data_IF_123989844810
#
_entry.id   IF_123989844810
#
_cell.length_a   1.000
_cell.length_b   1.000
_cell.length_c   1.000
_cell.angle_alpha   90.00
_cell.angle_beta   90.00
_cell.angle_gamma   90.00
#
_symmetry.space_group_name_H-M   'P 1'
#
loop_
_entity.id
_entity.type
_entity.pdbx_description
1 polymer ?
#
# COMPACT_ATOMS: atom_id res chain seq x y z
N UNK A 1 15.04 -11.36 -18.12
CA UNK A 1 14.12 -10.64 -19.02
C UNK A 1 12.96 -10.40 -18.30
N UNK A 2 12.70 -8.76 -18.43
CA UNK A 2 11.61 -8.33 -18.13
C UNK A 2 10.13 -8.76 -18.56
N UNK A 3 9.72 -9.56 -17.64
CA UNK A 3 8.08 -10.16 -18.12
C UNK A 3 7.34 -9.01 -18.27
N UNK A 4 6.92 -8.55 -19.22
CA UNK A 4 5.33 -7.24 -19.72
C UNK A 4 4.15 -8.58 -19.36
N UNK A 5 4.01 -8.04 -18.11
CA UNK A 5 2.59 -8.62 -17.62
C UNK A 5 1.35 -7.67 -17.21
N UNK A 6 0.11 -7.77 -17.41
CA UNK A 6 -0.54 -6.62 -16.97
C UNK A 6 -0.92 -6.79 -15.27
N UNK A 7 -1.10 -5.63 -15.00
CA UNK A 7 -1.16 -5.44 -13.35
C UNK A 7 -2.06 -6.44 -13.01
N UNK A 8 -2.91 -6.90 -13.16
CA UNK A 8 -3.99 -7.86 -13.00
C UNK A 8 -2.92 -8.95 -12.44
N UNK A 9 -2.55 -9.57 -13.55
CA UNK A 9 -1.81 -10.49 -13.71
C UNK A 9 -0.56 -10.76 -12.94
N UNK A 10 0.29 -9.46 -12.69
CA UNK A 10 1.35 -9.54 -11.89
C UNK A 10 0.70 -9.66 -10.09
N UNK A 11 -0.87 -8.95 -9.81
CA UNK A 11 -0.98 -9.58 -8.66
C UNK A 11 -1.36 -11.16 -8.17
N UNK A 12 -1.92 -11.33 -9.43
CA UNK A 12 -2.20 -13.41 -8.75
C UNK A 12 -1.17 -13.51 -9.30
N UNK A 13 0.05 -13.36 -9.47
CA UNK A 13 1.33 -13.92 -9.99
C UNK A 13 1.90 -13.90 -8.71
N UNK A 14 1.93 -12.55 -7.87
CA UNK A 14 2.05 -12.22 -6.74
C UNK A 14 1.48 -12.97 -5.44
N UNK A 15 0.13 -13.41 -5.85
CA UNK A 15 -0.77 -14.28 -4.89
C UNK A 15 -0.28 -15.47 -4.58
N UNK A 16 0.28 -15.94 -5.69
CA UNK A 16 0.65 -17.83 -5.33
C UNK A 16 2.17 -18.19 -5.51
N UNK A 17 2.62 -16.75 -4.54
CA UNK A 17 3.97 -16.56 -4.42
C UNK A 17 4.81 -16.82 -5.69
N UNK A 18 4.54 -17.07 -6.92
CA UNK A 18 5.11 -16.71 -8.10
C UNK A 18 6.58 -15.76 -8.43
N UNK A 19 5.34 -14.85 -8.14
CA UNK A 19 6.49 -13.78 -8.03
C UNK A 19 6.63 -13.11 -6.35
N UNK A 20 7.79 -12.32 -6.15
CA UNK A 20 8.15 -11.81 -5.07
C UNK A 20 7.87 -10.18 -5.51
N UNK A 21 6.55 -9.69 -4.74
CA UNK A 21 6.37 -8.08 -4.58
C UNK A 21 6.72 -7.45 -3.22
N UNK A 22 8.17 -6.51 -3.36
CA UNK A 22 8.45 -5.57 -2.35
C UNK A 22 6.37 -4.64 -1.92
N UNK A 23 6.33 -4.44 -0.38
CA UNK A 23 5.46 -3.44 0.04
C UNK A 23 5.15 -2.73 -1.17
N UNK A 24 6.05 -1.79 -1.83
CA UNK A 24 5.87 -0.14 -1.94
C UNK A 24 5.09 -1.08 -3.46
N UNK A 25 6.05 -2.03 -4.38
CA UNK A 25 5.38 -2.21 -5.18
C UNK A 25 4.21 -2.68 -5.35
N UNK A 26 3.86 -3.92 -4.69
CA UNK A 26 2.14 -4.10 -4.20
C UNK A 26 1.28 -3.15 -4.35
N UNK A 27 1.98 -2.00 -3.34
CA UNK A 27 0.72 -0.15 -3.17
C UNK A 27 0.25 0.14 -4.95
N UNK A 28 1.49 0.05 -5.54
CA UNK A 28 1.50 0.95 -7.11
C UNK A 28 0.82 0.06 -7.94
N UNK A 29 0.91 -1.37 -8.04
CA UNK A 29 0.54 -2.20 -8.75
C UNK A 29 -0.77 -2.28 -8.71
N UNK A 30 -1.03 -2.58 -7.28
CA UNK A 30 -2.93 -1.98 -6.65
C UNK A 30 -3.63 -1.10 -7.23
N UNK A 31 -2.77 0.11 -7.50
CA UNK A 31 -3.76 1.77 -7.75
C UNK A 31 -3.86 1.60 -9.47
N UNK A 32 -3.12 0.61 -9.94
CA UNK A 32 -2.97 0.81 -11.57
C UNK A 32 -3.95 -0.44 -11.95
N UNK A 33 -4.70 -1.24 -10.56
CA UNK A 33 -5.63 -2.15 -11.07
C UNK A 33 -7.38 -1.50 -11.49
N UNK A 34 -6.92 0.03 -11.38
CA UNK A 34 -8.09 1.17 -11.72
C UNK A 34 -7.88 1.46 -13.10
N UNK A 35 -6.50 1.70 -13.49
CA UNK A 35 -6.58 1.89 -15.18
C UNK A 35 -6.51 0.47 -16.18
N UNK A 36 -7.77 0.51 -17.31
CA UNK A 36 -7.75 -0.24 -17.85
C UNK A 36 -6.90 -0.38 -19.65
N UNK A 37 -6.52 0.25 -19.66
CA UNK A 37 -5.88 0.90 -20.89
C UNK A 37 -4.33 1.79 -20.72
N UNK A 38 -3.66 1.48 -21.66
CA UNK A 38 -2.92 2.42 -21.97
C UNK A 38 -2.62 4.01 -22.49
N UNK A 39 -3.52 4.33 -22.80
CA UNK A 39 -4.49 5.52 -22.87
C UNK A 39 -5.14 6.40 -22.13
N UNK A 40 -5.68 5.56 -20.88
CA UNK A 40 -6.31 5.99 -19.91
C UNK A 40 -5.09 6.45 -18.77
N UNK A 41 -4.08 5.37 -18.65
CA UNK A 41 -2.81 5.67 -17.96
C UNK A 41 -1.98 7.05 -18.49
N UNK A 42 -1.81 7.17 -20.02
CA UNK A 42 -0.94 8.35 -20.47
C UNK A 42 -2.19 9.43 -20.26
N UNK A 43 -3.49 9.72 -20.52
CA UNK A 43 -4.25 10.37 -19.41
C UNK A 43 -4.12 10.48 -18.23
N UNK A 44 -4.21 9.94 -17.44
CA UNK A 44 -4.32 10.07 -15.80
C UNK A 44 -2.67 10.62 -15.37
N UNK A 45 -1.51 10.11 -16.14
CA UNK A 45 -0.35 10.91 -15.59
C UNK A 45 -0.27 12.32 -16.80
N UNK A 46 -0.90 12.64 -17.49
CA UNK A 46 -0.76 13.97 -17.84
C UNK A 46 -1.19 15.45 -17.26
N UNK A 47 -3.02 14.54 -16.59
CA UNK A 47 -3.82 15.49 -16.08
C UNK A 47 -2.96 15.44 -14.39
N UNK A 48 -2.66 14.42 -13.60
CA UNK A 48 -2.13 14.31 -12.71
C UNK A 48 -0.92 15.02 -12.69
N UNK A 49 -0.10 14.97 -13.39
CA UNK A 49 1.37 15.64 -13.24
C UNK A 49 1.05 16.72 -13.07
N UNK A 50 -0.29 18.33 -13.40
CA UNK A 50 -0.59 19.43 -13.31
C UNK A 50 -0.74 19.79 -11.76
N UNK A 51 -0.69 18.57 -11.12
CA UNK A 51 -0.96 18.74 -9.31
C UNK A 51 -0.17 18.69 -8.58
N UNK A 52 0.00 18.65 -7.51
CA UNK A 52 0.85 18.44 -6.18
C UNK A 52 1.28 17.18 -5.92
N UNK A 53 2.08 16.81 -5.03
CA UNK A 53 2.73 15.62 -4.88
C UNK A 53 3.35 15.89 -2.59
N UNK A 54 2.56 14.62 -1.93
CA UNK A 54 2.81 14.62 -0.39
C UNK A 54 3.80 13.82 -0.88
N UNK A 55 4.97 14.30 -0.24
CA UNK A 55 6.04 13.14 0.22
C UNK A 55 4.95 11.62 0.91
N UNK A 56 5.64 10.73 0.36
CA UNK A 56 4.65 9.45 0.59
C UNK A 56 6.15 9.03 1.48
N UNK A 57 6.37 9.10 3.05
CA UNK A 57 7.46 8.49 3.74
C UNK A 57 6.70 7.19 4.12
N UNK A 58 7.34 6.26 4.05
CA UNK A 58 6.51 4.70 5.27
C UNK A 58 7.47 4.53 6.27
N UNK A 59 6.68 4.93 7.16
CA UNK A 59 6.73 4.51 8.79
C UNK A 59 6.19 3.55 9.08
N UNK A 60 7.79 2.55 9.88
CA UNK A 60 7.28 1.40 10.34
C UNK A 60 6.88 1.37 11.48
N UNK A 61 5.83 0.38 11.98
CA UNK A 61 5.78 -0.03 13.78
C UNK A 61 5.85 -1.86 13.67
N UNK A 62 6.55 -1.86 14.64
CA UNK A 62 6.93 -3.43 14.68
C UNK A 62 5.89 -3.53 15.69
N UNK A 63 5.05 -4.61 15.11
CA UNK A 63 3.98 -4.97 16.46
C UNK A 63 4.70 -6.51 16.72
N UNK A 64 4.01 -7.28 17.56
CA UNK A 64 4.52 -8.19 18.29
C UNK A 64 4.00 -9.60 17.44
N UNK A 65 3.36 -9.62 17.02
CA UNK A 65 3.53 -10.64 15.40
C UNK A 65 3.43 -10.46 14.19
N UNK A 66 4.15 -8.85 13.85
CA UNK A 66 4.45 -8.58 12.67
C UNK A 66 4.55 -7.14 12.07
N UNK A 67 4.43 -6.03 11.04
CA UNK A 67 5.17 -4.99 11.02
C UNK A 67 3.94 -4.14 10.48
N UNK A 68 3.17 -3.37 10.77
CA UNK A 68 2.71 -1.83 10.14
C UNK A 68 3.56 -1.25 9.24
N UNK A 69 3.32 -0.86 8.42
CA UNK A 69 3.64 0.40 7.19
C UNK A 69 2.44 1.23 7.37
N UNK A 70 2.79 2.16 8.40
CA UNK A 70 1.67 3.56 7.95
C UNK A 70 2.21 4.87 6.69
N UNK A 71 1.67 4.92 6.40
CA UNK A 71 1.57 6.55 5.29
C UNK A 71 0.44 6.90 5.56
N UNK A 72 1.01 8.57 4.90
CA UNK A 72 0.48 9.87 5.18
C UNK A 72 -1.53 9.62 5.26
N UNK A 73 -1.57 10.48 5.81
CA UNK A 73 -3.52 10.01 6.33
C UNK A 73 -3.90 8.64 7.33
N UNK A 74 -3.06 8.29 7.51
CA UNK A 74 -3.39 6.78 8.50
C UNK A 74 -3.06 7.63 9.42
N UNK A 75 -3.92 7.20 11.24
CA UNK A 75 -4.33 8.18 11.86
C UNK A 75 -3.04 7.48 13.05
N UNK A 76 -2.10 5.89 12.55
CA UNK A 76 -1.33 6.19 13.48
C UNK A 76 0.06 6.79 12.68
N UNK A 77 0.02 7.43 11.74
CA UNK A 77 1.05 8.18 10.93
C UNK A 77 1.86 9.03 12.06
N UNK A 78 2.78 9.24 12.17
CA UNK A 78 3.58 10.48 13.04
C UNK A 78 3.01 11.29 12.49
N UNK A 79 2.62 12.90 13.59
CA UNK A 79 2.50 14.37 12.91
C UNK A 79 4.17 14.79 12.50
N UNK A 80 5.23 14.13 12.74
CA UNK A 80 6.70 14.67 12.41
C UNK A 80 7.43 13.30 12.22
N UNK A 81 7.41 12.79 10.91
CA UNK A 81 8.14 11.40 10.62
C UNK A 81 9.49 11.83 10.84
N UNK A 82 10.40 10.45 10.84
CA UNK A 82 12.19 10.59 11.20
C UNK A 82 12.07 10.43 9.45
N UNK A 83 12.73 11.69 8.99
CA UNK A 83 13.04 11.13 7.70
C UNK A 83 14.26 11.03 7.22
N UNK A 84 15.33 10.94 8.52
CA UNK A 84 16.71 10.39 7.97
C UNK A 84 17.12 9.18 8.87
N UNK A 85 16.15 8.40 9.04
CA UNK A 85 16.04 7.09 9.75
C UNK A 85 16.85 6.69 10.99
N UNK A 86 17.80 7.96 11.50
CA UNK A 86 18.23 8.21 12.63
C UNK A 86 17.70 7.09 14.00
N UNK A 87 16.54 7.54 14.08
CA UNK A 87 15.57 7.00 15.34
C UNK A 87 15.34 5.49 15.10
N UNK A 88 15.63 4.89 16.26
CA UNK A 88 15.40 3.76 16.37
C UNK A 88 13.78 3.17 16.05
N UNK A 89 13.77 1.89 15.52
CA UNK A 89 12.21 1.61 14.77
C UNK A 89 11.11 1.50 16.11
N UNK A 90 10.03 2.03 15.66
CA UNK A 90 9.27 1.86 16.68
C UNK A 90 8.92 0.61 16.89
N UNK A 91 9.18 0.19 17.96
CA UNK A 91 8.74 -1.32 18.76
C UNK A 91 7.69 -1.35 19.96
N UNK A 92 6.58 -2.31 19.60
CA UNK A 92 5.30 -1.66 20.22
C UNK A 92 4.94 -3.55 20.89
N UNK A 93 4.02 -3.64 22.04
CA UNK A 93 3.62 -4.82 22.31
C UNK A 93 2.05 -5.33 22.06
N UNK A 94 1.62 -4.47 21.30
CA UNK A 94 0.23 -4.43 20.32
C UNK A 94 0.62 -5.68 19.25
N UNK A 95 -0.52 -6.66 19.05
CA UNK A 95 -0.14 -6.76 17.85
C UNK A 95 -0.98 -6.43 16.52
N UNK A 96 -0.89 -6.19 15.59
CA UNK A 96 -0.97 -5.56 14.42
C UNK A 96 -2.66 -5.58 14.58
N UNK A 97 -3.28 -6.52 14.98
CA UNK A 97 -4.94 -6.86 14.51
C UNK A 97 -4.95 -5.40 15.97
N UNK A 98 -4.52 -5.20 17.20
CA UNK A 98 -4.95 -3.82 18.30
C UNK A 98 -4.23 -2.64 17.54
N UNK A 99 -3.21 -3.06 16.56
CA UNK A 99 -3.37 -1.16 15.93
C UNK A 99 -4.39 -0.64 15.06
N UNK A 100 -4.62 -2.07 14.49
CA UNK A 100 -5.47 -1.52 13.96
C UNK A 100 -6.62 -1.34 14.17
N UNK A 101 -7.55 -1.43 15.71
CA UNK A 101 -8.34 -1.00 16.04
C UNK A 101 -8.16 -0.03 16.77
N UNK A 102 -6.73 0.70 17.16
CA UNK A 102 -6.76 1.72 17.45
C UNK A 102 -6.96 3.18 16.51
N UNK A 103 -7.06 2.68 15.15
CA UNK A 103 -7.28 3.64 14.23
C UNK A 103 -8.44 3.30 13.32
N UNK A 104 -9.50 4.72 12.68
CA UNK A 104 -10.22 4.80 11.82
C UNK A 104 -9.82 4.81 10.54
N UNK A 105 -9.33 5.50 10.22
CA UNK A 105 -8.24 6.18 9.20
C UNK A 105 -7.10 5.22 9.21
N UNK A 106 -7.39 4.66 7.76
CA UNK A 106 -6.17 3.43 7.05
C UNK A 106 -5.39 3.72 5.72
N UNK A 107 -4.40 3.75 6.10
CA UNK A 107 -3.30 3.90 4.72
C UNK A 107 -2.23 3.43 5.10
N UNK A 108 -2.53 2.28 5.23
CA UNK A 108 -1.20 1.10 5.84
C UNK A 108 -1.06 -0.11 4.86
N UNK A 109 0.28 -0.49 4.86
CA UNK A 109 0.04 -2.04 4.65
C UNK A 109 0.57 -3.04 5.97
N UNK A 110 0.01 -4.59 6.43
CA UNK A 110 0.37 -4.65 7.20
C UNK A 110 1.16 -6.27 6.96
N UNK A 111 2.38 -6.48 7.37
CA UNK A 111 3.13 -8.00 6.94
C UNK A 111 3.22 -8.58 8.23
N UNK A 112 2.76 -9.44 7.73
CA UNK A 112 2.80 -11.24 8.70
C UNK A 112 3.07 -12.17 8.09
N UNK A 113 4.52 -12.75 8.64
CA UNK A 113 5.04 -13.59 7.96
C UNK A 113 5.07 -13.53 6.09
N UNK A 114 4.37 -14.22 5.73
CA UNK A 114 4.36 -14.23 4.05
C UNK A 114 2.92 -13.91 3.11
N UNK A 115 2.30 -13.05 4.45
CA UNK A 115 0.90 -12.21 3.86
C UNK A 115 0.92 -10.52 4.19
N UNK A 116 1.07 -9.72 3.03
CA UNK A 116 0.68 -8.72 3.22
C UNK A 116 -0.70 -8.47 2.71
N UNK A 117 -1.28 -7.61 3.52
CA UNK A 117 -2.63 -7.26 3.83
C UNK A 117 -2.75 -5.65 3.49
N UNK A 118 -3.25 -5.10 2.19
CA UNK A 118 -3.24 -3.44 2.34
C UNK A 118 -4.40 -2.69 2.95
N UNK A 119 -4.67 -2.36 3.60
CA UNK A 119 -6.06 -1.44 4.06
C UNK A 119 -5.81 0.32 3.84
N UNK A 120 -6.69 0.63 2.93
CA UNK A 120 -6.86 2.08 2.88
C UNK A 120 -8.24 2.43 2.79
N UNK A 121 -8.88 2.93 3.54
CA UNK A 121 -9.83 4.02 3.10
C UNK A 121 -9.59 5.25 3.23
N UNK A 122 -8.53 6.28 3.08
CA UNK A 122 -8.46 7.56 3.05
C UNK A 122 -9.13 7.91 1.59
N UNK A 123 -8.87 8.77 1.30
CA UNK A 123 -8.81 9.97 -0.28
C UNK A 123 -7.88 10.25 -0.57
N UNK A 124 -7.16 9.62 -1.60
CA UNK A 124 -5.85 10.15 -1.98
C UNK A 124 -5.83 11.62 -2.41
N UNK A 125 -4.85 12.33 -2.32
CA UNK A 125 -4.46 13.50 -2.49
C UNK A 125 -4.28 13.85 -3.67
N UNK A 126 -4.34 14.83 -3.92
CA UNK A 126 -3.65 15.68 -5.52
C UNK A 126 -4.31 14.59 -6.73
N UNK A 127 -5.60 14.37 -7.06
CA UNK A 127 -6.02 13.60 -8.07
C UNK A 127 -5.41 12.64 -8.16
N UNK A 128 -4.81 11.41 -7.09
CA UNK A 128 -4.13 10.21 -7.38
C UNK A 128 -5.22 9.39 -7.12
N UNK A 129 -5.17 8.28 -7.72
CA UNK A 129 -5.68 7.00 -8.44
C UNK A 129 -6.18 6.16 -6.89
N UNK A 130 -7.17 6.03 -6.13
CA UNK A 130 -7.28 5.28 -4.94
C UNK A 130 -7.26 3.78 -5.28
N UNK A 131 -6.19 2.89 -4.01
CA UNK A 131 -6.34 1.68 -4.38
C UNK A 131 -7.58 1.11 -4.42
N UNK A 132 -8.12 -0.22 -5.16
CA UNK A 132 -8.94 -1.00 -5.61
C UNK A 132 -9.35 -2.16 -4.38
N UNK A 133 -10.17 -1.83 -3.30
CA UNK A 133 -10.36 -2.11 -2.73
C UNK A 133 -10.29 -3.86 -2.74
N UNK A 134 -10.03 -4.48 -4.31
CA UNK A 134 -9.96 -5.91 -4.67
C UNK A 134 -8.98 -7.14 -4.70
N UNK A 135 -8.06 -6.15 -3.62
CA UNK A 135 -7.32 -7.31 -2.70
C UNK A 135 -7.60 -7.76 -2.04
N UNK A 136 -8.77 -7.10 -0.86
CA UNK A 136 -9.09 -8.08 0.10
C UNK A 136 -10.43 -9.29 -0.21
N UNK A 137 -11.32 -9.09 -1.66
CA UNK A 137 -12.09 -9.83 -1.41
C UNK A 137 -11.66 -10.48 -3.28
N UNK A 138 -11.21 -11.46 -3.15
CA UNK A 138 -11.39 -13.11 -4.19
C UNK A 138 -10.91 -14.35 -3.74
N UNK A 139 -11.84 -14.30 -2.43
CA UNK A 139 -12.32 -15.80 -2.06
C UNK A 139 -13.39 -15.91 -3.18
N UNK A 140 -13.43 -17.55 -3.91
CA UNK A 140 -14.28 -17.57 -4.72
C UNK A 140 -14.20 -17.04 -5.75
N UNK A 141 -13.02 -17.52 -6.91
CA UNK A 141 -13.63 -17.87 -8.30
C UNK A 141 -13.13 -19.45 -7.92
N UNK A 142 -14.80 -20.41 -8.23
CA UNK A 142 -14.20 -21.71 -8.45
C UNK A 142 -13.74 -22.07 -9.69
#
# INVERSE_FOLDING_TARGET
>A
MVQVVSPLEMVKQWRTGAVQLPPPQVYEVSRLLSIDSYEELEEFARERGKNGMDHYFPVRIVAKNGTVVCLAGDDLYPEEPDYTGEQAQLVVQETVEELRGLAQNHHRMELKKHNLKLLVNVAPKYGHISVKKAIGMMSTLK
#
